data_IF_317339090441
#
_entry.id   IF_317339090441
#
_cell.length_a   1.000
_cell.length_b   1.000
_cell.length_c   1.000
_cell.angle_alpha   90.00
_cell.angle_beta   90.00
_cell.angle_gamma   90.00
#
_symmetry.space_group_name_H-M   'P 1'
#
loop_
_entity.id
_entity.type
_entity.pdbx_description
1 polymer ?
#
# COMPACT_ATOMS: atom_id res chain seq x y z
N UNK A 1 -10.86 22.69 5.75
CA UNK A 1 -10.44 23.51 5.36
C UNK A 1 -8.85 23.99 6.08
N UNK A 2 -8.37 23.26 6.70
CA UNK A 2 -7.11 23.26 6.93
C UNK A 2 -5.95 23.05 6.15
N UNK A 3 -6.43 21.89 5.20
CA UNK A 3 -5.59 21.47 4.27
C UNK A 3 -4.28 22.05 3.54
N UNK A 4 -5.62 23.44 3.01
CA UNK A 4 -4.71 23.85 1.51
C UNK A 4 -3.19 24.98 2.80
N UNK A 5 -3.75 25.43 4.00
CA UNK A 5 -2.63 26.44 4.36
C UNK A 5 -1.65 25.92 4.80
N UNK A 6 -1.53 24.65 4.42
CA UNK A 6 -0.30 24.01 4.57
C UNK A 6 1.17 24.55 3.46
N UNK A 7 0.51 24.78 2.37
CA UNK A 7 1.11 25.38 0.78
C UNK A 7 1.43 26.72 1.31
N UNK A 8 2.67 27.00 1.35
CA UNK A 8 4.12 28.07 1.82
C UNK A 8 2.98 29.28 0.99
N UNK A 9 2.91 30.24 1.57
CA UNK A 9 1.82 31.77 1.35
C UNK A 9 0.51 31.31 0.45
N UNK A 10 -0.09 30.35 1.25
CA UNK A 10 -1.82 30.31 0.91
C UNK A 10 -2.08 31.23 1.74
N UNK A 11 -1.92 30.89 3.38
CA UNK A 11 -2.40 31.48 4.38
C UNK A 11 -3.62 30.83 4.31
N UNK A 12 -4.40 31.34 5.29
CA UNK A 12 -6.07 31.51 6.02
C UNK A 12 -7.06 32.09 4.81
N UNK A 13 -6.66 33.13 4.31
CA UNK A 13 -7.80 34.11 3.35
C UNK A 13 -7.56 33.36 1.95
N UNK A 14 -6.69 32.58 1.54
CA UNK A 14 -6.62 32.94 0.10
C UNK A 14 -6.85 30.90 0.11
N UNK A 15 -6.43 30.35 1.47
CA UNK A 15 -7.44 29.32 1.24
C UNK A 15 -9.06 29.37 1.74
N UNK A 16 -9.27 30.28 1.87
CA UNK A 16 -10.90 30.14 2.15
C UNK A 16 -11.42 30.19 0.99
N UNK A 17 -10.79 31.55 -0.17
CA UNK A 17 -11.26 31.74 -1.45
C UNK A 17 -11.03 30.08 -2.26
N UNK A 18 -10.50 29.76 -2.37
CA UNK A 18 -9.56 28.04 -2.82
C UNK A 18 -10.59 27.21 -2.29
N UNK A 19 -10.85 27.21 -1.22
CA UNK A 19 -12.53 26.23 -0.85
C UNK A 19 -13.55 26.64 -1.51
N UNK A 20 -13.86 28.28 -1.62
CA UNK A 20 -15.18 28.57 -2.11
C UNK A 20 -15.22 28.43 -3.66
N UNK A 21 -14.01 28.23 -4.39
CA UNK A 21 -14.33 28.01 -5.83
C UNK A 21 -13.69 26.25 -5.92
N UNK A 22 -14.18 25.72 -5.40
CA UNK A 22 -14.28 24.15 -5.42
C UNK A 22 -13.03 23.49 -5.22
N UNK A 23 -11.57 24.44 -4.81
CA UNK A 23 -10.50 23.90 -4.28
C UNK A 23 -10.25 23.30 -2.96
N UNK A 24 -10.33 22.58 -2.34
CA UNK A 24 -10.85 22.16 -1.00
C UNK A 24 -9.31 21.29 -0.65
N UNK A 25 -8.76 20.59 -1.22
CA UNK A 25 -7.55 19.86 -1.26
C UNK A 25 -6.40 19.99 -1.62
N UNK A 26 -5.04 19.20 -1.10
CA UNK A 26 -3.52 19.77 -1.60
C UNK A 26 -4.01 18.70 -3.45
N UNK A 27 -4.91 17.42 -3.31
CA UNK A 27 -5.17 16.96 -4.32
C UNK A 27 -5.88 17.65 -5.54
N UNK A 28 -6.82 18.25 -5.40
CA UNK A 28 -7.92 18.88 -6.23
C UNK A 28 -7.08 20.17 -6.72
N UNK A 29 -6.19 21.11 -5.78
CA UNK A 29 -5.15 21.67 -6.18
C UNK A 29 -4.13 21.40 -7.04
N UNK A 30 -3.67 20.29 -7.33
CA UNK A 30 -2.20 19.74 -8.02
C UNK A 30 -2.77 19.13 -9.39
N UNK A 31 -4.20 19.82 -9.50
CA UNK A 31 -4.34 19.24 -11.15
C UNK A 31 -4.91 20.55 -12.07
N UNK A 32 -5.22 21.19 -10.90
CA UNK A 32 -5.82 22.85 -11.75
C UNK A 32 -4.88 23.79 -12.67
N UNK A 33 -5.22 24.65 -13.41
CA UNK A 33 -4.36 25.19 -14.57
C UNK A 33 -4.20 26.73 -13.35
N UNK A 34 -3.13 27.07 -13.49
CA UNK A 34 -3.11 28.01 -12.51
C UNK A 34 -3.39 29.90 -13.06
N UNK A 35 -3.77 29.24 -14.83
CA UNK A 35 -4.47 30.52 -15.54
C UNK A 35 -6.29 30.50 -14.60
N UNK A 36 -6.41 29.12 -15.29
CA UNK A 36 -7.69 29.42 -14.80
C UNK A 36 -8.53 29.18 -13.39
N UNK A 37 -7.32 29.06 -12.64
CA UNK A 37 -7.40 29.21 -11.76
C UNK A 37 -7.32 30.23 -10.87
N UNK A 38 -7.03 31.32 -11.68
CA UNK A 38 -6.78 33.09 -11.08
C UNK A 38 -8.04 33.62 -11.94
N UNK A 39 -8.79 33.14 -13.02
CA UNK A 39 -9.83 33.28 -13.73
C UNK A 39 -10.71 33.43 -12.58
N UNK A 40 -10.90 31.78 -11.95
CA UNK A 40 -11.83 31.91 -11.10
C UNK A 40 -12.04 32.82 -9.52
N UNK A 41 -10.56 32.79 -9.41
CA UNK A 41 -10.45 33.85 -8.52
C UNK A 41 -11.05 35.20 -8.52
N UNK A 42 -10.94 35.76 -9.62
CA UNK A 42 -11.11 37.16 -10.11
C UNK A 42 -12.47 37.29 -10.47
N UNK A 43 -12.64 35.81 -10.88
CA UNK A 43 -14.71 35.81 -10.15
C UNK A 43 -15.28 35.77 -9.17
N UNK A 44 -14.60 35.52 -8.22
CA UNK A 44 -15.00 35.04 -7.10
C UNK A 44 -15.21 36.75 -6.32
N UNK A 45 -13.67 37.67 -6.06
CA UNK A 45 -13.54 38.83 -6.29
C UNK A 45 -14.94 39.64 -6.19
N UNK A 46 -14.97 39.72 -7.84
CA UNK A 46 -16.26 40.38 -8.14
C UNK A 46 -17.23 40.58 -7.85
N UNK A 47 -17.84 39.17 -6.97
CA UNK A 47 -18.97 38.63 -6.31
C UNK A 47 -18.93 39.03 -4.56
N UNK A 48 -17.89 38.99 -4.09
CA UNK A 48 -17.50 39.02 -2.79
C UNK A 48 -15.86 39.67 -2.66
N UNK A 49 -16.15 40.57 -2.72
CA UNK A 49 -14.68 41.86 -2.53
C UNK A 49 -14.46 41.69 -1.06
N UNK A 50 -12.87 42.02 -0.42
CA UNK A 50 -12.25 42.53 0.48
C UNK A 50 -11.76 40.97 1.03
N UNK A 51 -12.29 39.81 0.67
CA UNK A 51 -11.92 38.48 1.22
C UNK A 51 -10.29 37.88 1.31
N UNK A 52 -9.87 38.80 -0.10
CA UNK A 52 -8.55 38.48 0.27
C UNK A 52 -7.64 39.82 0.01
N UNK A 53 -6.59 40.13 0.95
CA UNK A 53 -5.93 41.95 0.45
C UNK A 53 -5.66 41.89 -0.22
N UNK A 54 -5.19 41.21 -1.70
CA UNK A 54 -4.01 41.07 -2.84
C UNK A 54 -4.43 39.93 -3.50
N UNK A 55 -5.18 40.29 -5.02
CA UNK A 55 -4.68 39.05 -6.16
C UNK A 55 -3.68 38.61 -6.35
N UNK A 56 -3.66 37.15 -6.46
CA UNK A 56 -2.21 36.63 -6.54
C UNK A 56 -1.45 36.62 -8.10
N UNK A 57 -0.63 37.01 -7.94
CA UNK A 57 -0.48 36.45 -9.79
C UNK A 57 -0.40 35.28 -10.01
N UNK A 58 0.04 34.98 -11.64
CA UNK A 58 -0.16 33.82 -12.04
C UNK A 58 0.82 32.84 -12.03
N UNK A 59 1.96 33.22 -11.50
CA UNK A 59 3.70 32.82 -10.79
C UNK A 59 2.74 32.24 -9.55
N UNK A 60 2.47 33.31 -8.24
CA UNK A 60 1.97 32.57 -7.31
C UNK A 60 1.47 31.22 -7.14
N UNK A 61 0.15 31.28 -8.04
CA UNK A 61 -0.54 30.10 -8.50
C UNK A 61 0.02 28.95 -8.75
N UNK A 62 1.05 29.17 -9.90
CA UNK A 62 1.96 28.17 -10.32
C UNK A 62 2.77 27.35 -9.36
N UNK A 63 3.45 28.53 -8.33
CA UNK A 63 3.89 27.87 -7.02
C UNK A 63 3.44 27.27 -5.87
N UNK A 64 1.92 27.01 -5.92
CA UNK A 64 0.60 26.48 -5.08
C UNK A 64 0.15 25.33 -5.56
N UNK A 65 0.29 25.41 -7.17
CA UNK A 65 -0.32 24.20 -7.75
C UNK A 65 1.18 23.01 -7.34
N UNK A 66 2.57 23.58 -8.20
CA UNK A 66 3.45 22.46 -7.77
C UNK A 66 3.83 21.92 -6.73
N UNK A 67 4.07 22.93 -5.52
CA UNK A 67 4.10 22.49 -4.25
C UNK A 67 2.76 21.51 -3.93
N UNK A 68 1.78 21.76 -4.01
CA UNK A 68 0.28 20.83 -3.94
C UNK A 68 0.23 19.40 -5.23
N UNK A 69 1.14 19.38 -6.11
CA UNK A 69 1.54 18.30 -6.82
C UNK A 69 2.19 17.88 -5.97
N UNK A 70 3.75 18.45 -5.19
CA UNK A 70 4.83 17.46 -4.49
C UNK A 70 4.32 16.78 -3.25
N UNK A 71 3.37 17.53 -2.52
CA UNK A 71 2.63 16.94 -1.39
C UNK A 71 1.58 16.09 -1.13
N UNK A 72 0.73 15.97 -3.06
CA UNK A 72 0.69 15.13 -3.33
C UNK A 72 0.75 13.71 -4.11
N UNK A 73 2.21 14.12 -4.30
CA UNK A 73 3.12 12.70 -4.88
C UNK A 73 3.63 12.14 -3.69
N UNK A 74 4.48 12.96 -2.42
CA UNK A 74 4.80 12.39 -1.37
C UNK A 74 3.47 12.07 -0.30
N UNK A 75 2.42 12.41 -0.72
CA UNK A 75 0.98 12.03 0.58
C UNK A 75 0.93 10.23 -0.56
N UNK A 76 0.53 10.16 -1.73
CA UNK A 76 0.33 8.77 -2.54
C UNK A 76 0.99 8.34 -2.18
N UNK A 77 2.90 8.42 -2.11
CA UNK A 77 4.01 7.31 -1.75
C UNK A 77 3.77 7.05 -0.50
N UNK A 78 3.50 7.79 0.53
CA UNK A 78 3.59 7.69 1.74
C UNK A 78 2.32 6.78 1.96
N UNK A 79 1.07 6.77 1.21
CA UNK A 79 0.00 5.68 1.20
C UNK A 79 0.35 4.06 0.90
N UNK A 80 1.28 4.26 -0.32
CA UNK A 80 1.49 3.05 -1.03
C UNK A 80 2.72 2.35 0.15
N UNK A 81 3.30 3.09 1.32
CA UNK A 81 4.19 2.91 2.06
C UNK A 81 3.24 2.02 3.72
N UNK A 82 1.97 1.98 3.42
CA UNK A 82 1.16 1.23 4.70
C UNK A 82 2.19 0.08 4.58
N UNK A 83 3.36 -0.13 5.04
CA UNK A 83 4.28 -1.54 5.13
C UNK A 83 3.35 -2.43 5.68
N UNK A 84 3.34 -3.79 5.70
CA UNK A 84 2.48 -4.63 6.55
C UNK A 84 3.52 -4.79 7.47
N UNK A 85 2.84 -4.95 8.66
CA UNK A 85 3.62 -5.38 9.91
C UNK A 85 4.14 -6.55 9.87
N UNK A 86 5.44 -7.08 10.25
CA UNK A 86 6.42 -8.67 9.98
C UNK A 86 5.14 -9.15 10.78
N UNK A 87 4.66 -9.29 11.90
CA UNK A 87 3.86 -9.48 12.74
C UNK A 87 2.73 -10.25 12.09
N UNK A 88 2.38 -9.78 11.25
CA UNK A 88 1.08 -10.40 10.42
C UNK A 88 1.16 -11.55 9.77
N UNK A 89 2.33 -12.03 9.31
CA UNK A 89 2.57 -13.40 8.68
C UNK A 89 2.14 -14.36 9.75
N UNK A 90 1.85 -15.43 9.24
CA UNK A 90 1.04 -16.69 10.43
C UNK A 90 2.55 -17.60 10.45
N UNK A 91 2.32 -17.63 12.11
CA UNK A 91 3.75 -18.16 12.18
C UNK A 91 4.68 -17.26 13.07
N UNK A 92 4.32 -16.18 12.55
CA UNK A 92 5.37 -14.79 13.53
C UNK A 92 4.76 -14.21 14.49
N UNK A 93 5.03 -15.07 15.80
CA UNK A 93 4.62 -14.12 17.20
C UNK A 93 5.58 -13.10 17.71
N UNK A 94 5.25 -12.40 18.98
CA UNK A 94 5.88 -11.09 19.28
C UNK A 94 7.59 -11.47 19.63
N UNK A 95 7.53 -12.62 19.24
CA UNK A 95 9.17 -12.89 20.21
C UNK A 95 9.54 -13.10 18.69
N UNK A 96 8.95 -13.24 17.35
CA UNK A 96 10.08 -13.61 16.43
C UNK A 96 10.38 -12.31 15.80
N UNK A 97 9.19 -11.55 15.66
CA UNK A 97 8.49 -10.24 15.11
C UNK A 97 9.62 -8.92 15.87
N UNK A 98 9.68 -8.85 16.76
CA UNK A 98 10.96 -8.46 17.68
C UNK A 98 12.42 -8.89 17.55
N UNK A 99 12.51 -9.81 17.31
CA UNK A 99 13.61 -10.47 16.80
C UNK A 99 14.45 -9.71 15.57
N UNK A 100 13.41 -10.21 14.51
CA UNK A 100 13.25 -9.64 12.85
C UNK A 100 13.82 -8.38 12.86
N UNK A 101 12.89 -7.78 13.67
CA UNK A 101 13.14 -5.84 13.79
C UNK A 101 14.37 -5.94 14.20
N UNK A 102 14.56 -6.06 15.36
CA UNK A 102 16.62 -6.09 15.80
C UNK A 102 17.30 -6.12 14.38
N UNK A 103 17.27 -7.16 13.51
CA UNK A 103 17.80 -8.03 12.65
C UNK A 103 17.78 -6.93 11.49
N UNK A 104 17.15 -5.68 11.31
CA UNK A 104 16.52 -5.31 10.24
C UNK A 104 15.51 -5.30 9.52
N UNK A 105 14.54 -6.20 10.26
CA UNK A 105 13.04 -6.51 8.76
C UNK A 105 11.74 -6.35 9.68
N UNK A 106 11.21 -5.40 9.73
CA UNK A 106 10.37 -4.74 10.31
C UNK A 106 8.73 -5.27 9.50
N UNK A 107 8.86 -5.41 8.36
CA UNK A 107 7.53 -5.28 7.61
C UNK A 107 7.29 -6.75 7.03
N UNK A 108 6.88 -6.78 5.83
CA UNK A 108 6.44 -8.07 5.01
C UNK A 108 7.24 -7.81 3.96
N UNK A 109 7.14 -6.61 3.33
CA UNK A 109 7.95 -6.03 2.25
C UNK A 109 9.58 -6.37 2.00
N UNK A 110 9.95 -6.89 3.06
CA UNK A 110 11.33 -6.81 3.73
C UNK A 110 11.94 -8.36 3.14
N UNK A 111 10.90 -9.25 2.98
CA UNK A 111 10.96 -10.40 3.25
C UNK A 111 10.73 -10.87 2.06
N UNK A 112 10.37 -10.28 0.81
CA UNK A 112 10.08 -10.74 -0.78
C UNK A 112 11.30 -10.88 -1.25
N UNK A 113 11.31 -12.22 -2.09
CA UNK A 113 12.52 -12.31 -2.43
C UNK A 113 13.91 -12.09 -1.90
N UNK A 114 14.07 -12.63 -1.30
CA UNK A 114 15.04 -13.06 -0.02
C UNK A 114 16.19 -14.07 -0.82
N UNK A 115 17.45 -13.69 -1.19
CA UNK A 115 18.18 -14.26 -1.38
C UNK A 115 19.05 -15.34 -0.44
N UNK A 116 19.45 -16.57 -0.98
CA UNK A 116 19.25 -18.04 0.14
C UNK A 116 20.42 -17.24 1.04
N UNK A 117 21.39 -16.74 0.38
CA UNK A 117 23.01 -15.81 0.99
C UNK A 117 22.59 -14.82 2.03
N UNK A 118 21.39 -14.35 2.00
CA UNK A 118 20.59 -13.33 2.96
C UNK A 118 19.84 -14.03 3.94
N UNK A 119 19.17 -15.35 3.59
CA UNK A 119 17.96 -16.33 4.58
C UNK A 119 19.23 -16.64 5.49
N UNK A 120 20.54 -17.54 4.91
CA UNK A 120 21.82 -18.14 5.67
C UNK A 120 21.80 -17.09 6.67
N UNK A 121 22.47 -15.86 6.36
CA UNK A 121 22.86 -14.36 7.14
C UNK A 121 22.00 -13.99 8.33
N UNK A 122 20.47 -14.26 7.70
CA UNK A 122 19.28 -14.19 8.85
C UNK A 122 19.48 -15.29 10.31
N UNK A 123 19.67 -15.95 9.62
CA UNK A 123 19.41 -17.57 10.01
C UNK A 123 20.30 -17.28 11.46
N UNK A 124 21.79 -16.98 10.90
CA UNK A 124 23.03 -16.83 11.74
C UNK A 124 22.91 -15.58 12.71
N UNK A 125 22.45 -14.72 12.37
CA UNK A 125 21.80 -13.49 13.48
C UNK A 125 21.43 -13.75 14.46
N UNK A 126 19.84 -14.10 13.97
CA UNK A 126 18.35 -13.96 14.37
C UNK A 126 18.74 -15.49 15.33
N UNK A 127 19.40 -16.65 15.21
CA UNK A 127 19.04 -18.12 15.72
C UNK A 127 17.81 -18.63 15.26
N UNK A 128 17.04 -17.67 14.45
CA UNK A 128 16.11 -18.72 13.88
C UNK A 128 16.63 -19.35 12.58
N UNK A 129 15.65 -20.61 12.26
CA UNK A 129 16.65 -21.75 11.39
C UNK A 129 16.02 -20.95 9.84
N UNK A 130 16.66 -21.37 8.87
CA UNK A 130 16.88 -20.89 7.15
C UNK A 130 15.29 -21.51 6.80
N UNK A 131 15.13 -22.80 7.14
CA UNK A 131 13.80 -23.22 6.55
C UNK A 131 12.55 -22.02 6.97
N UNK A 132 12.60 -21.67 8.22
CA UNK A 132 11.14 -20.86 8.56
C UNK A 132 11.20 -19.14 8.55
N UNK A 133 12.92 -18.94 8.28
CA UNK A 133 13.17 -17.92 7.02
C UNK A 133 12.02 -17.93 6.03
N UNK A 134 12.71 -18.70 5.46
CA UNK A 134 12.50 -19.26 4.08
C UNK A 134 11.05 -19.13 3.43
N UNK A 135 9.98 -20.30 4.72
CA UNK A 135 8.64 -20.22 4.93
C UNK A 135 8.22 -18.51 4.75
N UNK A 136 8.57 -18.20 5.36
CA UNK A 136 7.72 -16.34 6.12
C UNK A 136 8.19 -15.46 4.75
N UNK A 137 8.98 -15.76 3.83
CA UNK A 137 9.63 -15.04 3.10
C UNK A 137 8.90 -15.32 1.61
N UNK A 138 8.33 -16.83 1.51
CA UNK A 138 7.28 -17.27 0.74
C UNK A 138 5.94 -17.07 1.11
N UNK A 139 5.49 -17.10 2.20
CA UNK A 139 4.46 -16.43 2.82
C UNK A 139 4.03 -14.55 1.98
N UNK A 140 5.17 -14.09 2.52
CA UNK A 140 5.61 -12.44 2.52
C UNK A 140 5.12 -12.20 0.58
N UNK A 141 5.62 -13.42 -0.22
CA UNK A 141 5.62 -13.03 -1.68
C UNK A 141 4.12 -13.22 -2.09
N UNK A 142 3.50 -14.59 -1.41
CA UNK A 142 1.95 -14.78 -1.37
C UNK A 142 0.91 -13.68 -1.07
N UNK A 143 1.42 -12.99 -0.20
CA UNK A 143 0.91 -12.34 0.40
C UNK A 143 0.73 -10.68 -0.71
N UNK A 144 1.56 -10.85 -1.49
CA UNK A 144 1.24 -9.25 -2.54
C UNK A 144 -0.03 -9.60 -3.48
N UNK A 145 -0.85 -10.55 -2.90
CA UNK A 145 -2.25 -10.87 -4.37
C UNK A 145 -2.96 -10.44 -3.18
N UNK A 146 -4.24 -9.53 -4.10
CA UNK A 146 -5.49 -8.99 -3.49
C UNK A 146 -6.48 -10.40 -2.79
N UNK A 147 -6.54 -9.73 -1.41
CA UNK A 147 -7.24 -11.13 -0.96
C UNK A 147 -6.32 -12.63 -0.34
N UNK A 148 -5.21 -12.72 -0.76
CA UNK A 148 -4.28 -13.51 0.21
C UNK A 148 -3.77 -13.18 1.31
N UNK A 149 -4.64 -13.11 2.52
CA UNK A 149 -4.18 -12.87 3.92
C UNK A 149 -3.49 -13.88 4.19
N UNK A 150 -2.94 -14.03 5.34
CA UNK A 150 -1.88 -15.07 6.67
C UNK A 150 -2.19 -15.99 6.07
N UNK A 151 -3.71 -16.54 6.78
CA UNK A 151 -4.46 -18.07 6.97
C UNK A 151 -3.81 -18.66 5.12
N UNK A 152 -4.40 -17.79 3.87
CA UNK A 152 -4.36 -18.21 2.85
C UNK A 152 -3.02 -18.95 2.24
N UNK A 153 -2.19 -17.54 2.78
CA UNK A 153 -0.51 -17.97 2.38
C UNK A 153 0.22 -19.25 3.28
N UNK A 154 -0.73 -19.55 4.39
CA UNK A 154 0.25 -20.96 5.13
C UNK A 154 -1.03 -22.19 4.48
N UNK A 155 -1.80 -22.08 4.01
CA UNK A 155 -2.63 -22.82 3.27
C UNK A 155 -2.17 -23.26 2.02
N UNK A 156 -1.38 -22.24 1.25
CA UNK A 156 -1.02 -22.12 -0.15
C UNK A 156 0.03 -22.82 0.09
N UNK A 157 1.45 -22.03 0.59
CA UNK A 157 2.35 -23.08 1.31
C UNK A 157 2.29 -24.19 1.44
N UNK A 158 1.57 -24.79 2.21
CA UNK A 158 1.48 -26.14 2.58
C UNK A 158 1.10 -27.17 1.52
N UNK A 159 0.21 -26.70 0.66
CA UNK A 159 -0.21 -27.21 -0.61
C UNK A 159 0.81 -27.49 -2.32
N UNK A 160 2.50 -26.85 -1.24
CA UNK A 160 2.97 -26.36 -2.12
C UNK A 160 3.57 -25.23 -3.13
N UNK A 161 2.17 -24.55 -3.04
CA UNK A 161 2.81 -23.45 -3.62
C UNK A 161 3.41 -21.97 -2.80
N UNK A 162 4.64 -21.85 -3.39
CA UNK A 162 5.62 -21.31 -2.46
C UNK A 162 6.05 -19.59 -2.71
N UNK A 163 5.70 -19.30 -4.11
CA UNK A 163 5.70 -18.10 -4.76
C UNK A 163 4.77 -17.63 -5.60
N UNK A 164 4.44 -16.12 -5.81
CA UNK A 164 3.62 -15.37 -6.52
C UNK A 164 3.60 -16.11 -8.01
N UNK A 165 4.58 -16.79 -8.70
CA UNK A 165 5.10 -17.09 -9.98
C UNK A 165 5.02 -18.76 -9.81
N UNK A 166 4.74 -19.59 -8.94
CA UNK A 166 4.27 -20.67 -9.17
C UNK A 166 2.50 -20.44 -9.16
N UNK A 167 2.33 -19.50 -8.32
CA UNK A 167 0.92 -19.65 -8.41
C UNK A 167 0.18 -18.88 -9.86
N UNK A 168 0.25 -18.09 -10.03
CA UNK A 168 0.19 -17.92 -11.21
C UNK A 168 0.14 -18.86 -12.65
N UNK A 169 0.81 -20.04 -12.42
CA UNK A 169 0.75 -21.54 -13.38
C UNK A 169 -0.38 -22.62 -13.13
N UNK A 170 -0.85 -22.12 -11.66
CA UNK A 170 -1.63 -22.87 -11.15
C UNK A 170 -3.04 -23.23 -11.73
N UNK A 171 -4.50 -24.07 -11.86
CA UNK A 171 -5.60 -24.17 -12.27
C UNK A 171 -5.80 -24.19 -10.86
N UNK A 172 -7.22 -23.36 -11.41
CA UNK A 172 -7.94 -23.18 -10.34
C UNK A 172 -8.79 -24.21 -9.66
N UNK A 173 -9.40 -25.01 -10.47
CA UNK A 173 -10.11 -26.24 -9.96
C UNK A 173 -9.28 -27.19 -9.24
N UNK A 174 -8.22 -27.57 -9.52
CA UNK A 174 -6.99 -28.52 -8.71
C UNK A 174 -6.40 -27.95 -8.01
N UNK A 175 -5.99 -26.14 -7.94
CA UNK A 175 -6.09 -25.85 -6.35
C UNK A 175 -6.66 -25.87 -5.30
N UNK A 176 -8.38 -25.15 -5.54
CA UNK A 176 -9.39 -25.55 -4.58
C UNK A 176 -9.42 -27.11 -4.62
N UNK A 177 -9.91 -27.58 -4.17
CA UNK A 177 -9.46 -29.31 -5.04
C UNK A 177 -8.50 -29.21 -3.52
N UNK A 178 -7.14 -29.14 -3.69
CA UNK A 178 -5.90 -29.44 -2.48
C UNK A 178 -6.38 -28.33 -1.37
N UNK A 179 -6.87 -27.58 -1.70
CA UNK A 179 -6.82 -26.65 -0.70
C UNK A 179 -8.05 -26.85 0.44
N UNK A 180 -8.99 -27.66 -0.40
CA UNK A 180 -10.26 -28.63 0.50
C UNK A 180 -10.02 -29.73 1.39
N UNK A 181 -9.24 -30.42 0.45
CA UNK A 181 -8.11 -31.91 1.00
C UNK A 181 -7.17 -31.37 2.10
N UNK A 182 -6.81 -30.77 2.08
CA UNK A 182 -5.82 -29.93 3.21
C UNK A 182 -6.46 -29.82 4.48
N UNK A 183 -7.67 -29.01 4.40
CA UNK A 183 -8.50 -28.60 5.36
C UNK A 183 -9.26 -29.83 6.10
N UNK A 184 -9.27 -30.76 4.94
CA UNK A 184 -10.15 -32.25 5.55
C UNK A 184 -9.06 -33.56 6.77
N UNK A 185 -7.53 -32.64 6.45
CA UNK A 185 -6.73 -33.52 6.65
C UNK A 185 -6.31 -33.03 8.41
N UNK A 186 -6.26 -31.57 8.18
CA UNK A 186 -6.12 -30.63 8.96
C UNK A 186 -7.01 -29.46 9.17
N UNK A 187 -7.91 -29.52 10.18
CA UNK A 187 -9.20 -28.74 9.89
C UNK A 187 -8.95 -27.59 10.74
N UNK A 188 -9.92 -26.76 10.42
CA UNK A 188 -9.62 -25.23 10.89
C UNK A 188 -8.32 -24.41 10.28
N UNK A 189 -8.13 -24.92 8.94
CA UNK A 189 -6.62 -24.07 8.38
C UNK A 189 -6.97 -22.77 8.32
N UNK A 190 -7.87 -22.48 7.61
CA UNK A 190 -8.87 -20.91 7.78
C UNK A 190 -10.46 -20.56 8.65
N UNK A 191 -10.57 -19.15 8.55
CA UNK A 191 -11.86 -18.97 9.11
C UNK A 191 -13.45 -19.12 7.84
N UNK A 192 -12.58 -19.29 6.96
CA UNK A 192 -13.76 -19.33 5.58
C UNK A 192 -12.80 -20.06 4.23
N UNK A 193 -13.48 -21.02 3.73
CA UNK A 193 -13.12 -22.06 2.79
C UNK A 193 -13.10 -20.84 1.52
N UNK A 194 -11.87 -20.89 0.25
CA UNK A 194 -12.41 -20.36 -0.52
C UNK A 194 -13.09 -20.94 -1.58
N UNK A 195 -13.63 -19.71 -2.19
CA UNK A 195 -14.53 -20.23 -3.70
C UNK A 195 -13.71 -20.38 -4.61
N UNK A 196 -13.79 -21.19 -5.73
CA UNK A 196 -13.75 -21.49 -7.11
C UNK A 196 -12.76 -19.67 -7.60
N UNK A 197 -14.21 -19.06 -7.33
CA UNK A 197 -13.85 -17.72 -7.98
C UNK A 197 -12.84 -17.22 -7.35
N UNK A 198 -13.16 -17.08 -6.20
CA UNK A 198 -11.31 -16.06 -5.13
C UNK A 198 -10.19 -17.07 -6.00
N UNK A 199 -10.23 -18.20 -6.10
CA UNK A 199 -9.02 -18.77 -6.25
C UNK A 199 -8.61 -18.76 -7.77
N UNK A 200 -9.06 -18.60 -8.24
CA UNK A 200 -9.18 -17.69 -10.00
C UNK A 200 -8.87 -16.75 -10.10
N UNK A 201 -9.86 -15.88 -9.47
CA UNK A 201 -9.47 -14.41 -9.05
C UNK A 201 -7.86 -13.99 -8.46
N UNK A 202 -7.47 -14.61 -7.61
CA UNK A 202 -5.86 -14.82 -7.16
C UNK A 202 -4.90 -14.96 -7.77
N UNK A 203 -5.24 -15.86 -9.02
CA UNK A 203 -4.27 -16.63 -10.29
C UNK A 203 -4.44 -15.61 -10.75
N UNK A 204 -5.30 -15.19 -11.49
CA UNK A 204 -5.38 -14.09 -12.41
C UNK A 204 -4.63 -12.60 -12.06
N UNK A 205 -4.68 -12.77 -10.81
CA UNK A 205 -4.11 -11.31 -10.12
C UNK A 205 -2.11 -11.93 -10.17
N UNK A 206 -1.99 -12.91 -9.63
CA UNK A 206 -0.62 -13.64 -9.68
C UNK A 206 -0.11 -13.19 -11.23
N UNK A 207 -0.70 -14.06 -11.87
CA UNK A 207 -0.26 -13.11 -13.33
C UNK A 207 0.52 -11.97 -13.90
N UNK A 208 -0.54 -10.85 -12.90
CA UNK A 208 -0.12 -9.51 -13.17
C UNK A 208 1.21 -9.05 -11.97
N UNK A 209 1.42 -9.35 -11.11
CA UNK A 209 2.67 -9.26 -10.70
C UNK A 209 4.36 -9.80 -11.05
N UNK A 210 4.68 -8.55 -11.07
CA UNK A 210 5.92 -8.83 -11.37
C UNK A 210 6.78 -9.31 -10.09
#
# INVERSE_FOLDING_TARGET
>A
MAELMIIKGVGSEYSEVLNKIGIDSTRELAYRNPQKTLDKILEFDKKQPDVIRKIPKVEILTDWIEEAKSMYAKKKTQIKLKETPIIDIEGIGTKFSKTLESAGLSNIEALVGLAKEKIKDLAEKTKISEKLIDKWAEHADLMRIGGVGPEYAEVLNEIGVDSVKEFAQRNPSNTLDRIMKLDKEKPDVFRRPPTLKMVGEWIEEAKKIK
#
